data_IF_110319567596
#
_entry.id   IF_110319567596
#
_cell.length_a   1.000
_cell.length_b   1.000
_cell.length_c   1.000
_cell.angle_alpha   90.00
_cell.angle_beta   90.00
_cell.angle_gamma   90.00
#
_symmetry.space_group_name_H-M   'P 1'
#
loop_
_entity.id
_entity.type
_entity.pdbx_description
1 polymer ?
#
# COMPACT_ATOMS: atom_id res chain seq x y z
N UNK A 1 -4.16 11.65 -8.88
CA UNK A 1 -3.79 10.38 -7.16
C UNK A 1 -4.78 9.25 -7.01
N UNK A 2 -4.61 8.20 -6.94
CA UNK A 2 -5.65 7.41 -6.89
C UNK A 2 -5.22 6.08 -5.57
N UNK A 3 -6.16 5.47 -5.04
CA UNK A 3 -5.79 4.59 -4.26
C UNK A 3 -5.98 3.36 -4.80
N UNK A 4 -5.33 2.25 -5.23
CA UNK A 4 -5.85 1.30 -5.91
C UNK A 4 -5.49 0.01 -4.87
N UNK A 5 -6.76 -0.61 -4.40
CA UNK A 5 -7.24 -1.69 -3.65
C UNK A 5 -6.26 -3.08 -4.42
N UNK A 6 -5.60 -3.63 -3.28
CA UNK A 6 -4.14 -4.60 -3.29
C UNK A 6 -5.16 -5.85 -3.04
N UNK A 7 -6.15 -6.22 -2.65
CA UNK A 7 -6.69 -7.16 -2.12
C UNK A 7 -8.47 -7.30 -2.09
N UNK A 8 -8.72 -6.84 -3.39
CA UNK A 8 -10.19 -6.69 -4.01
C UNK A 8 -10.05 -7.53 -5.05
N UNK A 9 -10.46 -8.55 -5.83
CA UNK A 9 -10.66 -9.71 -7.06
C UNK A 9 -10.89 -8.71 -8.28
N UNK A 10 -11.93 -7.75 -7.90
CA UNK A 10 -12.78 -6.95 -8.82
C UNK A 10 -12.07 -6.19 -9.54
N UNK A 11 -10.56 -5.40 -8.97
CA UNK A 11 -9.78 -4.38 -9.55
C UNK A 11 -8.61 -4.68 -10.55
N UNK A 12 -8.90 -4.65 -11.70
CA UNK A 12 -8.39 -5.26 -12.63
C UNK A 12 -7.13 -4.60 -13.11
N UNK A 13 -6.75 -3.90 -12.28
CA UNK A 13 -5.31 -2.99 -11.63
C UNK A 13 -4.11 -3.74 -10.87
N UNK A 14 -4.63 -4.59 -10.14
CA UNK A 14 -3.95 -4.70 -8.87
C UNK A 14 -2.16 -5.71 -9.50
N UNK A 15 -2.10 -6.57 -10.90
CA UNK A 15 -1.28 -7.50 -10.71
C UNK A 15 0.12 -5.82 -11.04
N UNK A 16 0.03 -4.86 -11.62
CA UNK A 16 0.33 -3.36 -12.08
C UNK A 16 0.83 -2.74 -10.74
N UNK A 17 -0.30 -2.35 -10.03
CA UNK A 17 0.10 -1.65 -8.70
C UNK A 17 1.05 -2.80 -7.87
N UNK A 18 0.77 -4.16 -8.08
CA UNK A 18 1.36 -4.87 -7.04
C UNK A 18 2.73 -5.03 -7.56
N UNK A 19 2.93 -4.95 -8.74
CA UNK A 19 4.50 -5.05 -9.54
C UNK A 19 5.41 -3.22 -9.07
N UNK A 20 4.82 -2.46 -9.33
CA UNK A 20 5.01 -1.04 -8.58
C UNK A 20 4.77 -0.85 -7.16
N UNK A 21 4.56 -1.37 -6.13
CA UNK A 21 4.40 -1.48 -4.86
C UNK A 21 5.90 -2.74 -4.27
N UNK A 22 5.71 -3.20 -5.10
CA UNK A 22 7.37 -4.46 -4.79
C UNK A 22 8.16 -3.92 -5.57
N UNK A 23 8.37 -3.21 -6.56
CA UNK A 23 9.41 -2.22 -6.86
C UNK A 23 9.56 -1.16 -5.38
N UNK A 24 8.54 -0.68 -4.92
CA UNK A 24 9.07 0.35 -4.03
C UNK A 24 9.28 -0.38 -2.85
N UNK A 25 8.95 -1.70 -2.01
CA UNK A 25 9.52 -2.68 -1.20
C UNK A 25 10.96 -2.16 -1.41
N UNK A 26 11.59 -2.53 -2.55
CA UNK A 26 12.61 -3.16 -3.06
C UNK A 26 13.96 -1.64 -2.93
N UNK A 27 13.08 -0.66 -3.26
CA UNK A 27 14.40 0.54 -3.59
C UNK A 27 14.09 1.47 -2.04
N UNK A 28 12.95 1.20 -1.06
CA UNK A 28 12.96 2.17 -0.30
C UNK A 28 12.84 1.02 1.33
N UNK A 29 14.18 1.20 1.60
CA UNK A 29 14.33 0.41 3.05
C UNK A 29 13.84 1.24 4.40
N UNK A 30 14.33 2.26 3.78
CA UNK A 30 13.25 3.12 5.24
C UNK A 30 11.73 2.98 5.32
N UNK A 31 11.24 3.06 4.06
CA UNK A 31 9.57 2.80 3.99
C UNK A 31 9.32 0.96 4.57
N UNK A 32 10.35 0.05 4.04
CA UNK A 32 9.74 -1.53 4.53
C UNK A 32 9.89 -1.18 5.78
N UNK A 33 11.14 -0.45 6.41
CA UNK A 33 11.39 -0.47 8.17
C UNK A 33 9.84 0.16 8.57
N UNK A 34 9.40 1.16 7.96
CA UNK A 34 8.00 1.98 8.87
C UNK A 34 7.05 1.25 8.74
N UNK A 35 6.75 0.06 7.62
CA UNK A 35 5.85 -1.07 8.02
C UNK A 35 6.35 -2.41 8.62
N UNK A 36 7.69 -1.87 9.03
CA UNK A 36 7.86 -3.55 10.12
C UNK A 36 8.32 -4.83 9.08
N UNK A 37 8.34 -4.43 8.16
CA UNK A 37 8.89 -5.37 7.18
C UNK A 37 10.52 -5.67 7.09
N UNK A 38 10.80 -6.92 7.52
CA UNK A 38 12.18 -6.80 7.56
C UNK A 38 12.99 -7.48 5.93
N UNK A 39 13.86 -7.01 5.38
CA UNK A 39 14.80 -7.60 4.41
C UNK A 39 14.23 -9.18 3.56
N UNK A 40 13.95 -10.14 4.65
CA UNK A 40 13.90 -11.56 4.29
C UNK A 40 12.28 -11.53 3.39
N UNK A 41 11.59 -10.62 4.12
CA UNK A 41 10.20 -10.40 3.97
C UNK A 41 9.48 -9.69 2.85
N UNK A 42 10.88 -8.71 2.70
CA UNK A 42 10.60 -8.09 0.89
C UNK A 42 9.79 -9.03 -0.15
N UNK A 43 8.52 -8.74 -0.77
CA UNK A 43 8.06 -9.63 -1.91
C UNK A 43 9.19 -9.58 -3.11
N UNK A 44 9.63 -10.80 -3.53
CA UNK A 44 10.01 -10.56 -5.15
C UNK A 44 9.77 -10.94 -6.11
N UNK A 45 7.89 -11.18 -6.23
CA UNK A 45 7.17 -10.82 -7.48
C UNK A 45 5.82 -10.11 -6.70
N UNK A 46 5.63 -9.62 -7.96
CA UNK A 46 3.75 -9.47 -7.87
C UNK A 46 2.65 -9.89 -7.29
N UNK A 47 2.84 -11.26 -7.31
CA UNK A 47 1.94 -12.15 -6.18
C UNK A 47 1.93 -12.03 -5.07
N UNK A 48 3.41 -12.16 -4.74
CA UNK A 48 3.98 -12.46 -3.35
C UNK A 48 2.99 -11.39 -2.77
N UNK A 49 3.56 -9.93 -3.90
CA UNK A 49 2.93 -8.80 -3.01
C UNK A 49 1.36 -8.79 -2.56
N UNK A 50 0.36 -9.65 -3.64
CA UNK A 50 -0.65 -9.80 -3.55
C UNK A 50 -1.33 -10.40 -1.94
N UNK A 51 -0.47 -11.79 -1.91
CA UNK A 51 -0.83 -12.97 -0.96
C UNK A 51 -0.37 -11.81 0.29
N UNK A 52 0.92 -11.45 0.16
CA UNK A 52 1.16 -11.09 1.08
C UNK A 52 0.04 -9.96 2.29
N UNK A 53 -0.60 -8.84 1.39
CA UNK A 53 -1.42 -8.16 0.94
C UNK A 53 -3.21 -8.50 2.05
N UNK A 54 -3.43 -9.53 1.23
CA UNK A 54 -4.39 -10.41 1.24
C UNK A 54 -4.51 -10.88 2.98
N UNK A 55 -3.48 -12.05 2.87
CA UNK A 55 -2.94 -12.34 4.52
C UNK A 55 -2.85 -11.72 5.43
N UNK A 56 -2.38 -10.14 5.00
CA UNK A 56 -2.22 -9.40 6.07
C UNK A 56 -3.62 -8.83 6.70
N UNK A 57 -4.76 -8.31 5.64
CA UNK A 57 -5.96 -7.69 5.21
C UNK A 57 -7.00 -8.46 6.49
N UNK A 58 -6.74 -10.01 5.97
CA UNK A 58 -7.32 -11.17 6.36
C UNK A 58 -7.14 -11.24 8.05
N UNK A 59 -6.19 -10.92 8.61
CA UNK A 59 -5.50 -11.12 9.87
C UNK A 59 -5.91 -9.48 10.78
N UNK A 60 -5.78 -8.85 10.40
CA UNK A 60 -5.89 -7.49 10.61
C UNK A 60 -7.46 -6.86 10.89
N UNK A 61 -8.55 -7.83 9.67
CA UNK A 61 -9.93 -7.03 9.34
C UNK A 61 -9.43 -5.58 9.08
N UNK A 62 -8.93 -5.73 8.18
CA UNK A 62 -8.48 -4.07 7.52
C UNK A 62 -8.60 -4.34 5.76
N UNK A 63 -8.59 -3.21 5.05
CA UNK A 63 -9.13 -2.89 3.47
C UNK A 63 -7.00 -2.28 3.55
N UNK A 64 -6.74 -3.28 2.37
CA UNK A 64 -5.50 -2.25 2.12
C UNK A 64 -5.00 -1.68 0.51
N UNK A 65 -4.80 -0.66 -0.05
CA UNK A 65 -4.02 -0.15 -1.06
C UNK A 65 -2.76 0.84 -1.14
N UNK A 66 -2.24 0.46 -2.13
CA UNK A 66 -1.31 1.25 -2.76
C UNK A 66 -1.67 2.90 -3.14
N UNK A 67 -1.16 3.48 -2.62
CA UNK A 67 -1.20 4.98 -3.00
C UNK A 67 -0.46 5.21 -4.28
N UNK A 68 -0.93 5.10 -5.38
CA UNK A 68 -0.59 6.00 -6.75
C UNK A 68 -0.07 7.60 -7.17
N UNK A 69 0.80 8.25 -7.61
CA UNK A 69 0.76 9.41 -8.13
C UNK A 69 1.40 9.09 -9.38
N UNK A 70 0.71 9.45 -10.42
CA UNK A 70 1.37 9.94 -11.92
C UNK A 70 2.18 8.51 -12.31
N UNK A 71 1.72 6.97 -12.09
CA UNK A 71 1.53 5.82 -12.02
C UNK A 71 3.22 5.52 -11.54
N UNK A 72 3.11 6.12 -10.06
CA UNK A 72 4.10 5.73 -9.57
C UNK A 72 3.63 5.45 -7.86
N UNK A 73 4.42 4.15 -7.56
CA UNK A 73 3.74 4.12 -6.01
C UNK A 73 4.44 4.62 -5.09
N UNK A 74 3.48 5.51 -3.86
CA UNK A 74 3.80 6.32 -3.09
C UNK A 74 3.92 6.19 -1.98
N UNK A 75 3.36 5.50 -1.62
CA UNK A 75 3.25 4.29 -0.52
C UNK A 75 2.50 3.59 -0.11
N UNK A 76 1.62 3.40 1.07
CA UNK A 76 0.63 2.20 1.40
C UNK A 76 -0.37 3.10 2.19
N UNK A 77 -1.94 2.58 2.03
CA UNK A 77 -2.84 2.59 3.12
C UNK A 77 -4.09 1.53 3.70
N UNK A 78 -3.77 1.86 4.60
CA UNK A 78 -5.14 0.49 5.36
C UNK A 78 -5.79 1.31 6.26
N UNK A 79 -7.38 0.82 6.45
CA UNK A 79 -8.39 1.00 7.18
C UNK A 79 -8.34 -0.74 7.64
N UNK A 80 -9.06 -0.29 9.14
CA UNK A 80 -9.44 -1.64 9.69
C UNK A 80 -10.99 -1.35 10.03
N UNK A 81 -11.91 -2.15 9.93
CA UNK A 81 -13.21 -2.11 10.37
C UNK A 81 -13.51 -1.50 11.45
N UNK A 82 -12.12 -1.09 12.46
CA UNK A 82 -12.75 -0.58 13.66
C UNK A 82 -12.39 0.79 13.54
N UNK A 83 -12.00 1.14 12.34
CA UNK A 83 -11.69 2.56 11.62
C UNK A 83 -10.47 3.52 12.02
N UNK A 84 -9.54 2.76 12.76
CA UNK A 84 -8.15 2.69 12.65
C UNK A 84 -7.49 2.76 11.14
N UNK A 85 -6.86 3.96 10.52
CA UNK A 85 -6.60 4.30 10.07
C UNK A 85 -4.92 4.75 9.88
N UNK A 86 -4.26 4.09 8.62
CA UNK A 86 -2.66 4.43 8.55
C UNK A 86 -2.44 5.04 7.26
N UNK A 87 -1.61 5.56 6.98
CA UNK A 87 -0.69 5.68 6.06
C UNK A 87 0.50 5.91 5.94
N UNK A 88 1.51 5.26 5.14
CA UNK A 88 2.93 4.78 5.34
C UNK A 88 3.14 5.42 4.13
N UNK A 89 4.17 6.41 3.91
CA UNK A 89 4.38 7.15 2.37
C UNK A 89 5.97 6.82 2.30
N UNK A 90 6.62 6.38 0.59
CA UNK A 90 8.01 6.43 0.96
C UNK A 90 8.41 8.07 1.08
N UNK A 91 10.25 7.96 0.72
CA UNK A 91 9.75 9.67 0.76
C UNK A 91 9.74 10.67 -0.50
N UNK A 92 9.30 9.73 -1.34
CA UNK A 92 8.54 10.42 -2.52
C UNK A 92 7.19 10.92 -2.28
N UNK A 93 6.50 10.02 -1.70
CA UNK A 93 5.02 10.34 -1.03
C UNK A 93 4.85 11.50 0.08
N UNK A 94 6.01 11.30 0.67
CA UNK A 94 5.58 12.44 1.85
C UNK A 94 5.67 13.76 1.00
N UNK A 95 6.46 14.34 0.18
CA UNK A 95 6.37 15.50 -0.54
C UNK A 95 4.91 15.62 -0.97
N UNK A 96 4.21 14.56 -1.25
CA UNK A 96 2.41 14.85 -1.69
C UNK A 96 1.60 14.27 -0.23
N UNK A 97 2.04 14.24 0.98
CA UNK A 97 1.47 14.08 2.57
C UNK A 97 -0.01 14.47 2.67
N UNK A 98 -0.21 16.00 2.53
CA UNK A 98 -1.68 16.38 2.81
C UNK A 98 -2.04 15.91 1.68
N UNK A 99 -2.23 15.84 0.93
CA UNK A 99 -3.47 15.26 -0.43
C UNK A 99 -3.54 13.95 -0.45
N UNK A 100 -2.83 13.42 -0.05
CA UNK A 100 -2.74 11.44 0.54
C UNK A 100 -3.54 11.47 1.66
N UNK A 101 -3.09 12.05 2.74
CA UNK A 101 -4.32 12.22 3.45
C UNK A 101 -5.39 12.46 3.57
N UNK A 102 -5.89 13.53 2.95
CA UNK A 102 -7.38 13.91 2.13
C UNK A 102 -8.06 12.96 1.86
N UNK A 103 -6.98 12.24 0.51
CA UNK A 103 -7.35 11.31 -0.22
C UNK A 103 -7.73 9.68 0.90
N UNK A 104 -6.92 9.59 1.47
CA UNK A 104 -7.51 8.39 2.54
C UNK A 104 -8.22 8.52 3.15
N UNK A 105 -8.89 9.90 3.82
CA UNK A 105 -9.44 10.35 4.75
C UNK A 105 -11.29 10.28 3.88
N UNK A 106 -11.49 10.64 2.65
CA UNK A 106 -12.43 10.53 2.24
C UNK A 106 -12.74 8.98 1.68
N UNK A 107 -12.10 8.63 2.07
CA UNK A 107 -12.50 6.74 1.34
C UNK A 107 -12.44 5.95 3.02
N UNK A 108 -12.86 6.74 4.08
CA UNK A 108 -13.01 6.06 5.33
C UNK A 108 -14.51 6.09 5.47
N UNK A 109 -15.19 4.98 5.34
CA UNK A 109 -16.76 5.37 6.41
C UNK A 109 -16.86 6.46 7.56
#
# INVERSE_FOLDING_TARGET
MHLIPLADPRCGRQSDAARRLMHLFRRDTAFCRSLGIRWRQIPRTPAQTLTGADQWCRKHDARFWMVECDGKAMGTAWIKRSGIRRCDLSRQGERHRRRILALVAAIAP
#
